data_IF_573280605831
#
_entry.id   IF_573280605831
#
_cell.length_a   1.000
_cell.length_b   1.000
_cell.length_c   1.000
_cell.angle_alpha   90.00
_cell.angle_beta   90.00
_cell.angle_gamma   90.00
#
_symmetry.space_group_name_H-M   'P 1'
#
loop_
_entity.id
_entity.type
_entity.pdbx_description
1 polymer ?
2 non-polymer ?
3 non-polymer ?
4 non-polymer ?
5 non-polymer ?
6 non-polymer ?
7 non-polymer ?
8 water ?
#
# COMPACT_ATOMS: atom_id res chain seq x y z
N UNK A 1 -11.70 -1.04 17.37
CA UNK A 1 -11.09 -1.28 16.06
C UNK A 1 -11.96 -0.77 14.92
N UNK A 2 -11.30 -0.25 13.88
CA UNK A 2 -11.96 -0.03 12.60
C UNK A 2 -12.14 -1.37 11.91
N UNK A 3 -12.55 -1.37 10.63
CA UNK A 3 -12.76 -2.65 9.94
C UNK A 3 -11.46 -3.45 9.74
N UNK A 4 -11.55 -4.78 9.78
CA UNK A 4 -10.43 -5.66 9.49
C UNK A 4 -10.88 -6.76 8.52
N UNK A 5 -9.95 -7.32 7.76
CA UNK A 5 -10.25 -8.47 6.90
C UNK A 5 -10.57 -9.65 7.80
N UNK A 6 -11.58 -10.43 7.41
CA UNK A 6 -12.07 -11.49 8.28
C UNK A 6 -11.38 -12.82 7.97
N UNK A 7 -10.30 -12.74 7.21
CA UNK A 7 -9.55 -13.89 6.75
C UNK A 7 -8.11 -13.47 6.67
N UNK A 8 -7.17 -14.43 6.69
CA UNK A 8 -5.75 -14.08 6.66
C UNK A 8 -5.17 -14.22 5.25
N UNK A 9 -5.96 -14.83 4.37
CA UNK A 9 -5.55 -15.00 2.98
C UNK A 9 -6.18 -13.88 2.16
N UNK A 10 -5.35 -12.97 1.69
CA UNK A 10 -5.83 -11.74 1.04
C UNK A 10 -5.24 -11.63 -0.36
N UNK A 11 -6.09 -11.39 -1.35
CA UNK A 11 -5.64 -11.28 -2.73
C UNK A 11 -5.53 -9.83 -3.20
N UNK A 12 -4.67 -9.61 -4.18
CA UNK A 12 -4.54 -8.31 -4.82
C UNK A 12 -4.37 -8.43 -6.32
N UNK A 13 -4.73 -7.38 -7.04
CA UNK A 13 -4.54 -7.30 -8.48
C UNK A 13 -4.15 -5.88 -8.85
N UNK A 14 -3.19 -5.75 -9.76
CA UNK A 14 -2.80 -4.43 -10.26
C UNK A 14 -3.66 -4.10 -11.49
N UNK A 15 -4.54 -3.11 -11.33
CA UNK A 15 -5.49 -2.72 -12.38
C UNK A 15 -4.81 -2.17 -13.62
N UNK A 16 -3.78 -1.35 -13.40
CA UNK A 16 -3.10 -0.68 -14.50
C UNK A 16 -1.74 -0.23 -14.00
N UNK A 17 -0.87 0.15 -14.93
CA UNK A 17 0.52 0.44 -14.61
C UNK A 17 0.90 1.87 -14.96
N UNK A 18 1.59 2.55 -14.04
CA UNK A 18 2.10 3.88 -14.32
C UNK A 18 3.15 3.82 -15.43
N UNK A 19 3.06 4.73 -16.41
CA UNK A 19 4.11 4.79 -17.42
C UNK A 19 5.42 5.40 -16.90
N UNK A 20 5.44 5.89 -15.66
CA UNK A 20 6.65 6.47 -15.07
C UNK A 20 7.74 5.42 -14.89
N UNK A 21 7.32 4.17 -14.69
CA UNK A 21 8.22 3.07 -14.34
C UNK A 21 8.05 1.91 -15.32
N UNK A 22 9.05 1.06 -15.48
CA UNK A 22 8.75 -0.12 -16.27
C UNK A 22 7.95 -1.10 -15.43
N UNK A 23 7.13 -1.87 -16.13
CA UNK A 23 6.14 -2.77 -15.56
C UNK A 23 6.68 -3.71 -14.48
N UNK A 24 7.83 -4.30 -14.77
CA UNK A 24 8.46 -5.27 -13.88
C UNK A 24 8.82 -4.60 -12.56
N UNK A 25 9.13 -3.30 -12.61
CA UNK A 25 9.49 -2.56 -11.40
C UNK A 25 8.28 -2.25 -10.53
N UNK A 26 7.14 -1.98 -11.17
CA UNK A 26 5.88 -1.80 -10.43
C UNK A 26 5.48 -3.09 -9.73
N UNK A 27 5.51 -4.21 -10.46
CA UNK A 27 5.21 -5.51 -9.87
C UNK A 27 6.06 -5.79 -8.65
N UNK A 28 7.36 -5.50 -8.78
CA UNK A 28 8.31 -5.76 -7.70
C UNK A 28 8.08 -4.87 -6.48
N UNK A 29 7.85 -3.58 -6.72
CA UNK A 29 7.60 -2.63 -5.63
C UNK A 29 6.36 -3.05 -4.86
N UNK A 30 5.30 -3.41 -5.57
CA UNK A 30 4.08 -3.82 -4.92
C UNK A 30 4.22 -5.14 -4.14
N UNK A 31 4.87 -6.13 -4.76
CA UNK A 31 5.12 -7.40 -4.10
C UNK A 31 5.91 -7.22 -2.80
N UNK A 32 6.97 -6.41 -2.86
CA UNK A 32 7.82 -6.19 -1.69
C UNK A 32 7.07 -5.42 -0.61
N UNK A 33 6.19 -4.52 -1.01
CA UNK A 33 5.42 -3.75 -0.03
C UNK A 33 4.46 -4.66 0.74
N UNK A 34 3.81 -5.59 0.03
CA UNK A 34 2.99 -6.60 0.71
C UNK A 34 3.84 -7.48 1.62
N UNK A 35 5.05 -7.84 1.17
CA UNK A 35 5.95 -8.68 1.96
C UNK A 35 6.33 -8.05 3.31
N UNK A 36 6.48 -6.72 3.33
CA UNK A 36 6.77 -6.00 4.56
C UNK A 36 5.75 -6.34 5.65
N UNK A 37 4.47 -6.34 5.30
CA UNK A 37 3.40 -6.61 6.26
C UNK A 37 3.22 -8.08 6.55
N UNK A 38 3.45 -8.92 5.56
CA UNK A 38 3.35 -10.36 5.79
C UNK A 38 4.47 -10.84 6.71
N UNK A 39 5.60 -10.14 6.71
CA UNK A 39 6.73 -10.51 7.59
C UNK A 39 6.45 -10.39 9.09
N UNK A 40 5.41 -9.66 9.48
CA UNK A 40 5.13 -9.40 10.90
C UNK A 40 3.69 -9.75 11.31
N UNK A 41 2.99 -10.50 10.45
CA UNK A 41 1.60 -10.90 10.68
C UNK A 41 1.35 -12.33 10.21
N UNK A 42 0.17 -12.89 10.51
CA UNK A 42 -0.20 -14.16 9.87
C UNK A 42 -0.81 -13.98 8.49
N UNK A 43 -0.74 -12.77 7.93
CA UNK A 43 -1.35 -12.50 6.63
C UNK A 43 -0.55 -13.07 5.47
N UNK A 44 -1.26 -13.67 4.51
CA UNK A 44 -0.63 -14.15 3.30
C UNK A 44 -1.25 -13.46 2.10
N UNK A 45 -0.40 -12.90 1.25
CA UNK A 45 -0.87 -12.17 0.09
C UNK A 45 -0.64 -12.91 -1.21
N UNK A 46 -1.66 -12.89 -2.06
CA UNK A 46 -1.64 -13.65 -3.30
C UNK A 46 -2.08 -12.77 -4.47
N UNK A 47 -1.26 -12.75 -5.52
CA UNK A 47 -1.54 -11.90 -6.67
C UNK A 47 -2.47 -12.59 -7.68
N UNK A 48 -3.48 -11.86 -8.10
CA UNK A 48 -4.43 -12.34 -9.12
C UNK A 48 -4.15 -11.55 -10.40
N UNK A 49 -4.02 -12.23 -11.52
CA UNK A 49 -3.82 -11.54 -12.80
C UNK A 49 -5.13 -11.12 -13.48
N UNK A 50 -6.17 -11.92 -13.28
CA UNK A 50 -7.47 -11.65 -13.86
C UNK A 50 -8.56 -12.10 -12.91
N UNK A 51 -9.52 -11.22 -12.67
CA UNK A 51 -10.68 -11.58 -11.89
C UNK A 51 -10.77 -10.83 -10.59
N UNK A 52 -11.55 -11.36 -9.67
CA UNK A 52 -11.83 -10.67 -8.42
C UNK A 52 -10.62 -10.71 -7.49
N UNK A 53 -10.32 -9.56 -6.89
CA UNK A 53 -9.25 -9.50 -5.90
C UNK A 53 -9.72 -8.61 -4.76
N UNK A 54 -9.21 -8.87 -3.56
CA UNK A 54 -9.59 -8.07 -2.41
C UNK A 54 -9.04 -6.65 -2.53
N UNK A 55 -7.75 -6.52 -2.82
CA UNK A 55 -7.10 -5.21 -2.91
C UNK A 55 -6.80 -4.91 -4.37
N UNK A 56 -7.52 -3.95 -4.94
CA UNK A 56 -7.20 -3.48 -6.28
C UNK A 56 -6.24 -2.30 -6.21
N UNK A 57 -5.13 -2.39 -6.94
CA UNK A 57 -4.13 -1.32 -7.00
C UNK A 57 -4.36 -0.54 -8.28
N UNK A 58 -4.56 0.78 -8.15
CA UNK A 58 -4.95 1.61 -9.29
C UNK A 58 -4.05 2.84 -9.36
N UNK A 59 -3.63 3.20 -10.57
CA UNK A 59 -3.02 4.52 -10.79
C UNK A 59 -4.03 5.36 -11.56
N UNK A 60 -4.39 6.53 -11.04
CA UNK A 60 -5.38 7.38 -11.70
C UNK A 60 -5.12 8.84 -11.37
N UNK A 61 -5.71 9.76 -12.14
CA UNK A 61 -5.52 11.17 -11.81
C UNK A 61 -6.84 11.87 -11.54
N UNK A 62 -6.76 13.03 -10.88
CA UNK A 62 -7.93 13.86 -10.66
C UNK A 62 -9.11 13.11 -10.08
N UNK A 63 -10.31 13.40 -10.58
CA UNK A 63 -11.51 12.67 -10.14
C UNK A 63 -11.54 11.35 -10.89
N UNK A 64 -11.61 10.25 -10.15
CA UNK A 64 -11.39 8.92 -10.70
C UNK A 64 -12.37 7.88 -10.16
N UNK A 65 -13.59 8.31 -9.85
CA UNK A 65 -14.64 7.35 -9.56
C UNK A 65 -15.04 7.15 -8.12
N UNK A 66 -14.35 7.81 -7.19
CA UNK A 66 -14.72 7.75 -5.78
C UNK A 66 -14.93 9.18 -5.27
N UNK A 67 -15.22 9.38 -4.00
CA UNK A 67 -15.56 10.73 -3.56
C UNK A 67 -14.33 11.59 -3.30
N UNK A 68 -13.16 11.07 -3.67
CA UNK A 68 -11.89 11.67 -3.27
C UNK A 68 -10.93 11.95 -4.40
N UNK A 69 -11.23 12.99 -5.17
CA UNK A 69 -10.40 13.35 -6.30
C UNK A 69 -8.98 13.69 -5.90
N UNK A 70 -8.02 13.26 -6.73
CA UNK A 70 -6.64 13.67 -6.56
C UNK A 70 -6.48 15.11 -7.03
N UNK A 71 -5.30 15.67 -6.80
CA UNK A 71 -5.10 17.12 -6.81
C UNK A 71 -3.96 17.58 -7.71
N UNK A 72 -3.61 16.76 -8.69
CA UNK A 72 -2.51 17.08 -9.56
C UNK A 72 -1.16 16.86 -8.92
N UNK A 73 -0.12 17.40 -9.55
CA UNK A 73 1.25 17.21 -9.13
C UNK A 73 1.49 17.84 -7.75
N UNK A 74 2.03 17.06 -6.82
CA UNK A 74 2.26 17.53 -5.47
C UNK A 74 1.05 17.29 -4.58
N UNK A 75 1.12 17.77 -3.35
CA UNK A 75 0.04 17.54 -2.41
C UNK A 75 -0.17 16.07 -2.11
N UNK A 76 -1.42 15.64 -2.25
CA UNK A 76 -1.79 14.24 -1.96
C UNK A 76 -1.08 13.30 -2.94
N UNK A 77 -0.49 12.24 -2.40
CA UNK A 77 0.23 11.25 -3.22
C UNK A 77 -0.62 10.04 -3.57
N UNK A 78 -1.46 9.62 -2.63
CA UNK A 78 -2.16 8.34 -2.74
C UNK A 78 -3.18 8.25 -1.62
N UNK A 79 -4.13 7.31 -1.75
CA UNK A 79 -5.05 7.03 -0.65
C UNK A 79 -5.55 5.60 -0.79
N UNK A 80 -6.06 5.04 0.30
CA UNK A 80 -6.51 3.66 0.32
C UNK A 80 -7.68 3.51 1.26
N UNK A 81 -8.59 2.60 0.91
CA UNK A 81 -9.77 2.34 1.70
C UNK A 81 -9.54 1.16 2.64
N UNK A 82 -10.11 1.24 3.84
CA UNK A 82 -9.96 0.16 4.80
C UNK A 82 -10.66 -1.10 4.34
N UNK A 83 -10.43 -2.21 5.05
CA UNK A 83 -11.02 -3.49 4.67
C UNK A 83 -12.54 -3.44 4.48
N UNK A 84 -13.01 -4.10 3.43
CA UNK A 84 -14.41 -4.12 3.08
C UNK A 84 -14.59 -4.72 1.70
N UNK A 85 -15.83 -4.95 1.31
CA UNK A 85 -16.12 -5.44 -0.02
C UNK A 85 -16.05 -4.28 -1.02
N UNK A 86 -16.04 -4.60 -2.30
CA UNK A 86 -16.00 -3.59 -3.34
C UNK A 86 -14.75 -2.72 -3.28
N UNK A 87 -14.94 -1.42 -3.19
CA UNK A 87 -13.81 -0.50 -3.15
C UNK A 87 -13.02 -0.65 -1.85
N UNK A 88 -13.62 -1.27 -0.84
CA UNK A 88 -12.90 -1.57 0.39
C UNK A 88 -11.56 -2.25 0.12
N UNK A 89 -10.51 -1.83 0.81
CA UNK A 89 -9.19 -2.39 0.60
C UNK A 89 -8.38 -1.78 -0.55
N UNK A 90 -9.04 -1.09 -1.48
CA UNK A 90 -8.37 -0.66 -2.70
C UNK A 90 -7.40 0.48 -2.47
N UNK A 91 -6.29 0.47 -3.20
CA UNK A 91 -5.22 1.45 -3.00
C UNK A 91 -5.00 2.23 -4.30
N UNK A 92 -5.09 3.55 -4.21
CA UNK A 92 -5.07 4.43 -5.38
C UNK A 92 -3.87 5.35 -5.33
N UNK A 93 -3.10 5.40 -6.42
CA UNK A 93 -1.90 6.23 -6.50
C UNK A 93 -2.12 7.31 -7.54
N UNK A 94 -1.79 8.55 -7.18
CA UNK A 94 -2.02 9.70 -8.04
C UNK A 94 -1.02 9.71 -9.20
N UNK A 95 -1.53 9.50 -10.41
CA UNK A 95 -0.66 9.44 -11.60
C UNK A 95 0.03 10.77 -11.91
N UNK A 96 -0.49 11.86 -11.36
CA UNK A 96 0.17 13.15 -11.56
C UNK A 96 1.46 13.26 -10.73
N UNK A 97 1.73 12.30 -9.87
CA UNK A 97 3.05 12.20 -9.25
C UNK A 97 3.98 11.46 -10.19
N UNK A 98 5.29 11.57 -9.95
CA UNK A 98 6.26 10.81 -10.72
C UNK A 98 6.84 9.66 -9.89
N UNK A 99 6.35 8.46 -10.17
CA UNK A 99 6.69 7.28 -9.38
C UNK A 99 8.04 6.70 -9.79
N UNK A 100 8.86 6.36 -8.81
CA UNK A 100 10.19 5.81 -9.08
C UNK A 100 10.58 4.64 -8.17
N UNK A 101 11.69 4.00 -8.53
CA UNK A 101 12.29 2.95 -7.71
C UNK A 101 13.35 3.51 -6.77
N UNK A 102 13.48 4.83 -6.69
CA UNK A 102 14.61 5.44 -5.99
C UNK A 102 14.22 6.70 -5.23
N UNK A 103 15.18 7.59 -5.00
CA UNK A 103 14.95 8.79 -4.19
C UNK A 103 14.37 9.98 -4.97
N UNK A 104 14.44 9.93 -6.29
CA UNK A 104 13.85 10.97 -7.12
C UNK A 104 12.34 10.80 -7.18
N UNK A 105 11.62 11.86 -7.52
CA UNK A 105 10.17 11.79 -7.56
C UNK A 105 9.58 11.29 -6.25
N UNK A 106 8.62 10.37 -6.35
CA UNK A 106 8.02 9.73 -5.18
C UNK A 106 8.24 8.22 -5.27
N UNK A 107 8.86 7.64 -4.25
CA UNK A 107 9.19 6.23 -4.26
C UNK A 107 7.95 5.36 -4.14
N UNK A 108 7.72 4.50 -5.14
CA UNK A 108 6.50 3.69 -5.14
C UNK A 108 6.49 2.68 -4.02
N UNK A 109 7.59 1.95 -3.82
CA UNK A 109 7.65 0.97 -2.74
C UNK A 109 7.24 1.55 -1.37
N UNK A 110 7.89 2.64 -0.95
CA UNK A 110 7.58 3.22 0.35
C UNK A 110 6.13 3.67 0.45
N UNK A 111 5.64 4.35 -0.58
CA UNK A 111 4.25 4.82 -0.59
C UNK A 111 3.27 3.63 -0.52
N UNK A 112 3.59 2.55 -1.23
CA UNK A 112 2.74 1.37 -1.20
C UNK A 112 2.72 0.71 0.18
N UNK A 113 3.84 0.74 0.89
CA UNK A 113 3.85 0.17 2.24
C UNK A 113 2.86 0.93 3.10
N UNK A 114 2.89 2.26 3.02
CA UNK A 114 1.97 3.11 3.77
C UNK A 114 0.51 2.86 3.36
N UNK A 115 0.23 2.86 2.05
CA UNK A 115 -1.13 2.61 1.57
C UNK A 115 -1.66 1.22 1.94
N UNK A 116 -0.84 0.18 1.77
CA UNK A 116 -1.27 -1.15 2.17
C UNK A 116 -1.58 -1.22 3.67
N UNK A 117 -0.84 -0.48 4.50
CA UNK A 117 -1.20 -0.34 5.89
C UNK A 117 -2.65 0.10 6.06
N UNK A 118 -3.04 1.15 5.33
CA UNK A 118 -4.44 1.55 5.32
C UNK A 118 -5.38 0.44 4.79
N UNK A 119 -4.98 -0.23 3.70
CA UNK A 119 -5.80 -1.30 3.12
C UNK A 119 -6.02 -2.44 4.12
N UNK A 120 -5.12 -2.59 5.09
CA UNK A 120 -5.24 -3.64 6.09
C UNK A 120 -5.97 -3.15 7.33
N UNK A 121 -6.23 -1.84 7.41
CA UNK A 121 -7.03 -1.32 8.51
C UNK A 121 -6.32 -0.36 9.45
N UNK A 122 -5.08 -0.03 9.14
CA UNK A 122 -4.33 0.90 10.00
C UNK A 122 -4.68 2.34 9.69
N UNK A 123 -4.70 3.16 10.74
CA UNK A 123 -4.76 4.60 10.56
C UNK A 123 -3.37 5.20 10.68
N UNK A 124 -3.29 6.51 10.80
CA UNK A 124 -1.98 7.17 10.92
C UNK A 124 -1.37 7.06 12.30
N UNK A 125 -0.04 7.06 12.33
CA UNK A 125 0.74 7.00 13.57
C UNK A 125 1.25 8.38 13.97
N UNK A 126 1.53 8.57 15.25
CA UNK A 126 2.15 9.81 15.73
C UNK A 126 3.63 9.62 16.00
N UNK A 127 4.13 8.40 15.75
CA UNK A 127 5.55 8.08 15.79
C UNK A 127 6.21 8.45 14.47
N UNK A 128 7.11 9.45 14.47
CA UNK A 128 7.77 9.85 13.22
C UNK A 128 8.60 8.74 12.57
N UNK A 129 8.98 7.71 13.32
CA UNK A 129 9.71 6.57 12.76
C UNK A 129 8.79 5.57 12.07
N UNK A 130 7.49 5.71 12.25
CA UNK A 130 6.55 4.74 11.68
C UNK A 130 6.23 5.02 10.24
N UNK A 131 6.13 3.96 9.43
CA UNK A 131 5.73 4.12 8.04
C UNK A 131 4.32 4.70 7.94
N UNK A 132 3.51 4.54 8.98
CA UNK A 132 2.15 5.07 9.00
C UNK A 132 2.09 6.53 9.47
N UNK A 133 3.22 7.12 9.82
CA UNK A 133 3.27 8.56 10.06
C UNK A 133 3.02 9.24 8.73
N UNK A 134 2.09 10.21 8.68
CA UNK A 134 1.69 10.70 7.36
C UNK A 134 2.61 11.77 6.73
N UNK A 135 3.91 11.51 6.71
CA UNK A 135 4.85 12.35 5.97
C UNK A 135 5.72 11.45 5.13
N UNK A 136 5.70 11.67 3.81
CA UNK A 136 6.57 10.94 2.92
C UNK A 136 8.00 11.41 3.05
N UNK A 137 8.91 10.46 3.24
CA UNK A 137 10.35 10.74 3.22
C UNK A 137 11.11 9.53 2.71
N UNK A 138 12.00 9.75 1.74
CA UNK A 138 12.78 8.66 1.22
C UNK A 138 13.76 8.14 2.26
N UNK A 139 13.72 6.83 2.49
CA UNK A 139 14.79 6.14 3.19
C UNK A 139 15.16 5.03 2.23
N UNK A 140 16.42 4.60 2.24
CA UNK A 140 16.89 3.50 1.37
C UNK A 140 16.09 2.23 1.63
N UNK A 141 15.69 1.56 0.54
CA UNK A 141 14.80 0.41 0.65
C UNK A 141 15.49 -0.86 1.21
N UNK A 142 16.81 -0.98 1.00
CA UNK A 142 17.53 -2.10 1.57
C UNK A 142 17.60 -2.02 3.09
N UNK A 143 17.56 -0.80 3.62
CA UNK A 143 17.66 -0.58 5.06
C UNK A 143 16.32 -0.19 5.70
N UNK A 144 15.26 -0.11 4.90
CA UNK A 144 13.95 0.25 5.44
C UNK A 144 13.44 -0.79 6.44
N UNK A 145 12.89 -0.31 7.56
CA UNK A 145 12.30 -1.18 8.56
C UNK A 145 10.99 -0.58 9.06
N UNK A 146 10.00 -1.43 9.31
CA UNK A 146 8.80 -0.99 10.03
C UNK A 146 9.24 -0.61 11.44
N UNK A 147 8.57 0.37 12.03
CA UNK A 147 8.87 0.73 13.41
C UNK A 147 8.13 -0.19 14.38
N UNK A 148 8.55 -0.17 15.65
CA UNK A 148 7.83 -0.92 16.67
C UNK A 148 6.37 -0.48 16.79
N UNK A 149 6.06 0.78 16.48
CA UNK A 149 4.67 1.20 16.50
C UNK A 149 3.86 0.56 15.37
N UNK A 150 4.43 0.50 14.16
CA UNK A 150 3.74 -0.13 13.02
C UNK A 150 3.44 -1.57 13.33
N UNK A 151 4.41 -2.27 13.93
CA UNK A 151 4.23 -3.69 14.28
C UNK A 151 3.20 -3.87 15.36
N UNK A 152 3.23 -3.04 16.40
CA UNK A 152 2.22 -3.07 17.45
C UNK A 152 0.84 -2.89 16.83
N UNK A 153 0.71 -1.91 15.94
CA UNK A 153 -0.57 -1.61 15.32
C UNK A 153 -1.11 -2.77 14.50
N UNK A 154 -0.29 -3.30 13.60
CA UNK A 154 -0.78 -4.36 12.73
C UNK A 154 -1.04 -5.66 13.50
N UNK A 155 -0.22 -5.97 14.49
CA UNK A 155 -0.44 -7.17 15.29
C UNK A 155 -1.67 -7.07 16.19
N UNK A 156 -2.09 -5.84 16.49
CA UNK A 156 -3.29 -5.64 17.30
C UNK A 156 -4.53 -5.95 16.47
N UNK A 157 -4.37 -5.94 15.15
CA UNK A 157 -5.50 -6.22 14.25
C UNK A 157 -5.54 -7.68 13.79
N UNK A 158 -4.37 -8.30 13.67
CA UNK A 158 -4.26 -9.65 13.09
C UNK A 158 -3.30 -10.52 13.89
N UNK A 159 -3.78 -11.69 14.30
CA UNK A 159 -2.94 -12.61 15.07
C UNK A 159 -3.44 -12.84 16.48
X LIG B 1 -2.05 7.74 4.93
X LIG C 1 -9.39 7.01 -5.11
X LIG D 1 -11.58 -4.22 -2.81
X LIG E 1 3.05 9.93 -13.34
X LIG F 1 -1.11 14.91 -6.03
X LIG G 1 -1.22 11.47 0.26
X LIG G 1 -0.70 11.86 1.53
X LIG G 1 -0.16 13.19 1.49
X LIG G 1 -1.75 11.81 2.64
X LIG G 1 -1.45 12.28 3.77
X LIG G 1 -2.16 13.37 4.37
X LIG G 1 -3.14 12.90 5.43
X LIG G 1 -1.12 14.28 5.03
X LIG G 1 -3.05 11.18 2.42
X LIG G 1 -2.95 9.79 3.01
X LIG G 1 -2.86 9.59 4.21
X LIG G 1 -2.90 8.78 2.17
X LIG G 1 -2.47 7.58 2.70
X LIG G 1 0.49 10.85 1.94
X LIG G 1 1.41 11.21 2.93
X LIG G 1 2.45 10.35 3.30
X LIG G 1 2.57 9.10 2.69
X LIG G 1 1.66 8.73 1.69
X LIG G 1 0.62 9.59 1.32
X LIG G 1 3.71 8.20 3.05
X LIG G 1 4.37 7.55 2.01
X LIG G 1 5.46 6.72 2.27
X LIG G 1 5.87 6.55 3.58
X LIG G 1 5.22 7.21 4.61
X LIG G 1 4.14 8.04 4.35
X LIG H 1 0.65 -5.90 20.29
X LIG H 1 1.25 -7.11 19.56
X LIG H 1 1.48 -8.28 20.50
X LIG H 1 -0.29 -5.27 19.42
X LIG H 1 2.46 -6.70 18.92
X LIG I 1 -10.95 7.37 2.62
X LIG I 1 -10.36 7.68 1.24
X LIG I 1 -9.36 6.61 0.81
X LIG I 1 -10.35 8.23 3.60
X LIG I 1 -9.70 8.96 1.24
X LIG J 1 -14.64 0.77 5.21
X LIG J 1 -14.51 0.48 3.71
X LIG J 1 -13.37 1.28 3.12
X LIG J 1 -13.54 1.57 5.65
X LIG J 1 -15.72 0.84 3.02
X LIG K 1 -6.37 6.53 8.08
X LIG K 1 -5.86 7.71 8.59
X LIG K 1 -7.73 6.08 8.48
X LIG K 1 -7.87 4.78 8.93
X LIG K 1 -8.62 4.53 10.07
X LIG K 1 -8.43 3.21 10.76
X LIG K 1 -9.08 3.00 11.97
X LIG L 1 -7.76 16.07 -14.61
X LIG L 1 -6.98 16.13 -13.47
X LIG L 1 -7.70 14.84 -15.45
X LIG L 1 -8.83 14.05 -15.60
X LIG L 1 -9.33 13.28 -14.57
X LIG L 1 -10.51 13.77 -13.78
X LIG L 1 -10.32 14.93 -13.04
X LIG M 1 14.73 4.35 -13.69
X LIG M 1 15.57 5.43 -13.84
X LIG M 1 14.68 3.70 -12.35
X LIG M 1 15.30 2.49 -12.20
X LIG M 1 14.56 1.33 -12.36
X LIG M 1 15.25 0.04 -12.10
X LIG M 1 14.59 -1.12 -12.40
X LIG N 1 -15.21 -7.86 3.98
X LIG N 1 -15.30 -8.86 2.99
X LIG N 1 -13.81 -7.86 4.58
X LIG N 1 -13.67 -6.83 5.53
X LIG N 1 -13.56 -9.20 5.26
X LIG N 1 -13.08 -10.18 4.35
#
# INVERSE_FOLDING_TARGET
MGPVWRKHYITYRINNYTPDMNREDVDYAIRKAFQVWSNVTPLKFSKINTGMADILVVFARGAHGDDHAFDGKGGILAHAFGPGSGIGGDAHFDEDEFWTTHSGGTNLFLTAVHEIGHSLGLGHSSDPKAVMFPTYKYVDINTFRLSADDIRGIQSLYG
ZN ZN
ZN ZN
CA CA
CA CA
CA CA
10B O14 S13 O13 N12 O15 C67 C69 C68 C31 C11 O2 N2 O7 C28 C14 C17 C16 C15 C29 C21 C26 C25 C24 C23 C30
PGO C1 C2 C3 O1 O2
PGO C1 C2 C3 O1 O2
PGO C1 C2 C3 O1 O2
PEG C1 O1 C2 O2 C3 C4 O4
PEG C1 O1 C2 O2 C3 C4 O4
PEG C1 O1 C2 O2 C3 C4 O4
GOL C1 O1 C2 O2 C3 O3
#
